data_IF_753462103863
#
_entry.id   IF_753462103863
#
_cell.length_a   1.000
_cell.length_b   1.000
_cell.length_c   1.000
_cell.angle_alpha   90.00
_cell.angle_beta   90.00
_cell.angle_gamma   90.00
#
_symmetry.space_group_name_H-M   'P 1'
#
loop_
_entity.id
_entity.type
_entity.pdbx_description
1 polymer ?
#
# COMPACT_ATOMS: atom_id res chain seq x y z
N UNK A 1 -13.67 -60.10 19.62
CA UNK A 1 -12.40 -60.20 19.04
C UNK A 1 -12.99 -60.23 17.78
N UNK A 2 -12.70 -58.57 17.40
CA UNK A 2 -13.17 -57.93 16.01
C UNK A 2 -12.18 -57.52 15.46
N UNK A 3 -11.28 -58.09 14.54
CA UNK A 3 -9.99 -57.72 13.85
C UNK A 3 -10.29 -56.37 13.49
N UNK A 4 -9.22 -55.29 13.53
CA UNK A 4 -9.00 -54.02 12.69
C UNK A 4 -7.89 -54.00 11.65
N UNK A 5 -7.85 -54.60 10.69
CA UNK A 5 -7.16 -54.31 9.53
C UNK A 5 -7.04 -53.31 8.66
N UNK A 6 -5.87 -52.71 8.95
CA UNK A 6 -5.20 -51.95 8.43
C UNK A 6 -5.60 -50.56 7.33
N UNK A 7 -5.84 -49.75 7.50
CA UNK A 7 -6.30 -48.66 6.13
C UNK A 7 -5.13 -47.46 6.38
N UNK A 8 -4.20 -47.99 4.96
CA UNK A 8 -3.19 -46.64 5.14
C UNK A 8 -3.45 -45.77 5.09
N UNK A 9 -2.93 -44.60 5.30
CA UNK A 9 -3.29 -43.16 5.15
C UNK A 9 -2.52 -42.67 3.68
N UNK A 10 -4.04 -42.45 2.54
CA UNK A 10 -3.33 -41.84 1.49
C UNK A 10 -2.64 -40.24 1.74
N UNK A 11 -1.45 -40.09 1.30
CA UNK A 11 -0.71 -38.55 1.48
C UNK A 11 -1.64 -37.99 0.46
N UNK A 12 -2.06 -36.75 0.75
CA UNK A 12 -3.25 -35.77 0.10
C UNK A 12 -2.11 -34.78 0.30
N UNK A 13 -1.86 -34.37 -1.36
CA UNK A 13 -0.78 -33.02 -1.35
C UNK A 13 -1.55 -31.82 -0.90
N UNK A 14 -1.13 -31.36 0.10
CA UNK A 14 -2.08 -30.46 1.25
C UNK A 14 -1.34 -29.19 0.50
N UNK A 15 -0.49 -28.95 -0.09
CA UNK A 15 -0.08 -27.60 -0.75
C UNK A 15 -0.52 -27.06 -1.78
N UNK A 16 -1.05 -27.94 -2.72
CA UNK A 16 -1.89 -27.42 -3.74
C UNK A 16 -3.63 -27.05 -3.51
N UNK A 17 -4.19 -27.76 -2.82
CA UNK A 17 -5.44 -27.67 -2.28
C UNK A 17 -5.60 -26.54 -1.29
N UNK A 18 -4.42 -25.66 -0.67
CA UNK A 18 -4.67 -24.73 0.04
C UNK A 18 -4.25 -23.70 -0.96
N UNK A 19 -3.70 -23.49 -1.75
CA UNK A 19 -3.42 -22.59 -2.93
C UNK A 19 -4.56 -22.40 -4.04
N UNK A 20 -5.82 -23.62 -3.64
CA UNK A 20 -6.49 -23.03 -4.28
C UNK A 20 -8.14 -22.63 -3.72
N UNK A 21 -7.68 -22.97 -1.99
CA UNK A 21 -8.73 -21.82 -1.40
C UNK A 21 -8.40 -20.88 -1.21
N UNK A 22 -7.42 -20.15 -1.39
CA UNK A 22 -6.93 -18.73 -1.44
C UNK A 22 -7.67 -17.98 -2.84
N UNK A 23 -7.95 -19.14 -3.20
CA UNK A 23 -8.44 -18.03 -4.69
C UNK A 23 -10.25 -17.84 -4.77
N UNK A 24 -10.85 -18.72 -3.49
CA UNK A 24 -11.79 -18.38 -3.39
C UNK A 24 -12.85 -17.19 -2.38
N UNK A 25 -11.63 -16.55 -2.38
CA UNK A 25 -12.29 -15.39 -1.02
C UNK A 25 -12.48 -14.00 -1.29
N UNK A 26 -12.48 -14.48 -2.86
CA UNK A 26 -12.47 -12.52 -3.71
C UNK A 26 -13.70 -12.75 -4.43
N UNK A 27 -14.28 -11.62 -3.85
CA UNK A 27 -16.01 -11.69 -4.76
C UNK A 27 -15.90 -12.00 -6.52
N UNK A 28 -15.76 -13.41 -6.85
CA UNK A 28 -15.68 -13.71 -7.96
C UNK A 28 -16.95 -13.83 -8.76
N UNK A 29 -16.60 -13.43 -9.90
CA UNK A 29 -17.62 -12.79 -10.85
C UNK A 29 -18.07 -11.87 -10.92
N UNK A 30 -17.98 -10.76 -9.92
CA UNK A 30 -17.88 -9.06 -9.83
C UNK A 30 -17.65 -8.42 -11.53
N UNK A 31 -17.93 -8.06 -12.41
CA UNK A 31 -17.22 -7.91 -13.34
C UNK A 31 -17.65 -6.02 -13.03
N UNK A 32 -15.86 -5.38 -13.68
CA UNK A 32 -16.10 -4.38 -13.25
C UNK A 32 -16.33 -3.42 -14.12
N UNK A 33 -17.61 -2.79 -13.84
CA UNK A 33 -18.28 -1.84 -14.70
C UNK A 33 -16.99 -1.36 -15.77
N UNK A 34 -17.36 -1.00 -16.94
CA UNK A 34 -16.77 -0.28 -18.02
C UNK A 34 -15.17 -0.90 -18.61
N UNK A 35 -14.75 -1.91 -17.72
CA UNK A 35 -13.66 -2.47 -17.97
C UNK A 35 -14.04 -2.63 -20.12
N UNK A 36 -12.44 -2.47 -20.34
CA UNK A 36 -12.91 -2.94 -21.53
C UNK A 36 -12.34 -4.67 -21.75
N UNK A 37 -13.01 -5.24 -22.87
CA UNK A 37 -12.34 -6.51 -22.84
C UNK A 37 -11.49 -6.84 -24.00
N UNK A 38 -10.67 -8.12 -23.92
CA UNK A 38 -11.00 -9.03 -25.89
C UNK A 38 -11.49 -9.72 -25.87
N UNK A 39 -11.77 -9.89 -27.27
CA UNK A 39 -12.66 -11.16 -28.01
C UNK A 39 -12.86 -12.07 -27.07
N UNK A 40 -11.69 -13.16 -26.32
CA UNK A 40 -12.54 -13.68 -25.28
C UNK A 40 -12.82 -13.55 -23.84
N UNK A 41 -13.41 -12.35 -23.94
CA UNK A 41 -14.29 -11.76 -22.84
C UNK A 41 -13.34 -11.28 -21.68
N UNK A 42 -11.88 -11.57 -21.74
CA UNK A 42 -11.17 -11.13 -20.71
C UNK A 42 -10.55 -9.69 -20.17
N UNK A 43 -10.51 -9.34 -19.14
CA UNK A 43 -10.22 -7.80 -19.12
C UNK A 43 -8.72 -7.47 -20.25
N UNK A 44 -9.18 -6.39 -20.47
CA UNK A 44 -8.18 -6.01 -21.60
C UNK A 44 -7.15 -4.66 -20.54
N UNK A 45 -6.48 -4.55 -19.95
CA UNK A 45 -5.30 -3.93 -19.19
C UNK A 45 -4.37 -2.96 -19.82
N UNK A 46 -4.49 -3.56 -20.84
CA UNK A 46 -3.47 -2.81 -22.18
C UNK A 46 -4.36 -1.71 -22.87
N UNK A 47 -5.42 -1.35 -22.61
CA UNK A 47 -6.43 -0.49 -23.50
C UNK A 47 -5.97 0.96 -23.08
N UNK A 48 -6.79 1.82 -24.02
CA UNK A 48 -6.16 3.36 -23.84
C UNK A 48 -6.46 3.61 -22.37
N UNK A 49 -5.82 4.47 -21.58
CA UNK A 49 -6.29 5.60 -20.44
C UNK A 49 -7.63 6.31 -20.37
N UNK A 50 -8.18 5.36 -19.53
CA UNK A 50 -9.51 6.45 -19.54
C UNK A 50 -9.36 7.78 -18.59
N UNK A 51 -10.51 8.25 -19.40
CA UNK A 51 -10.54 9.86 -19.18
C UNK A 51 -11.77 10.10 -18.04
N UNK A 52 -11.79 10.63 -16.92
CA UNK A 52 -12.85 11.52 -16.51
C UNK A 52 -13.87 12.66 -17.23
N UNK A 53 -14.98 12.83 -16.79
CA UNK A 53 -15.58 14.15 -17.13
C UNK A 53 -14.45 15.04 -17.55
N UNK A 54 -14.36 15.19 -17.18
CA UNK A 54 -13.22 16.74 -16.79
C UNK A 54 -12.05 17.02 -17.74
N UNK A 55 -11.88 15.35 -18.67
CA UNK A 55 -10.78 15.05 -19.41
C UNK A 55 -9.30 14.91 -18.32
N UNK A 56 -9.26 14.90 -17.22
CA UNK A 56 -8.29 14.15 -16.43
C UNK A 56 -8.17 12.95 -16.56
N UNK A 57 -7.24 12.12 -16.21
CA UNK A 57 -6.83 10.24 -16.17
C UNK A 57 -7.89 9.85 -15.00
N UNK A 58 -8.56 9.02 -15.37
CA UNK A 58 -9.52 8.33 -14.38
C UNK A 58 -8.41 7.94 -13.69
N UNK A 59 -8.10 7.46 -12.23
CA UNK A 59 -7.57 6.87 -11.34
C UNK A 59 -8.62 6.05 -10.73
N UNK A 60 -9.55 5.96 -10.90
CA UNK A 60 -10.52 4.87 -9.80
C UNK A 60 -10.10 3.53 -10.44
N UNK A 61 -10.51 2.78 -9.23
CA UNK A 61 -10.17 1.19 -9.34
C UNK A 61 -9.58 1.02 -8.24
N UNK A 62 -9.63 -0.74 -8.27
CA UNK A 62 -8.67 -1.52 -7.24
C UNK A 62 -7.54 -1.61 -7.74
N UNK A 63 -5.95 -1.46 -7.26
CA UNK A 63 -5.08 -1.38 -7.02
C UNK A 63 -4.35 -1.95 -6.58
N UNK A 64 -3.17 -2.80 -6.95
CA UNK A 64 -2.38 -3.72 -6.09
C UNK A 64 -0.42 -3.04 -6.78
N UNK A 65 0.10 -3.42 -5.86
CA UNK A 65 1.80 -3.51 -6.61
C UNK A 65 2.01 -4.39 -6.83
N UNK A 66 2.72 -4.18 -8.17
CA UNK A 66 3.35 -5.45 -9.37
C UNK A 66 4.47 -5.99 -8.38
N UNK A 67 4.73 -5.91 -7.67
CA UNK A 67 6.06 -6.28 -6.92
C UNK A 67 6.47 -5.76 -5.53
N UNK A 68 5.73 -6.18 -4.36
CA UNK A 68 5.59 -6.38 -2.93
C UNK A 68 7.50 -6.29 -2.61
N UNK A 69 6.99 -4.73 -1.92
CA UNK A 69 8.77 -4.45 -0.92
C UNK A 69 7.74 -4.37 0.65
N UNK A 70 8.99 -4.86 1.16
CA UNK A 70 8.64 -4.87 2.70
C UNK A 70 9.69 -4.24 2.62
N UNK A 71 10.99 -3.49 2.03
CA UNK A 71 11.70 -2.55 2.53
C UNK A 71 11.81 -1.82 1.57
N UNK A 72 11.46 -0.56 1.79
CA UNK A 72 11.39 0.60 0.81
C UNK A 72 12.59 1.01 -0.21
N UNK A 73 14.26 0.23 0.10
CA UNK A 73 15.10 0.79 -0.12
C UNK A 73 14.87 -0.46 -1.58
N UNK A 74 14.50 -1.23 -1.73
CA UNK A 74 14.19 -1.76 -2.81
C UNK A 74 13.77 -1.16 -3.95
N UNK A 75 12.89 -0.26 -3.77
CA UNK A 75 12.13 0.62 -4.95
C UNK A 75 12.63 1.70 -5.03
N UNK A 76 14.65 1.75 -5.23
CA UNK A 76 14.99 3.01 -5.58
C UNK A 76 15.40 2.84 -6.98
N UNK A 77 15.89 3.44 -7.43
CA UNK A 77 16.79 4.07 -8.62
C UNK A 77 18.05 3.10 -8.55
N UNK A 78 18.46 2.39 -9.46
CA UNK A 78 20.45 1.65 -9.89
C UNK A 78 21.02 3.00 -9.35
N UNK A 79 21.79 2.34 -8.37
CA UNK A 79 22.99 3.28 -8.30
C UNK A 79 22.39 4.73 -6.84
N UNK A 80 21.10 4.75 -6.12
CA UNK A 80 20.21 5.32 -5.54
C UNK A 80 20.92 5.04 -4.14
N UNK A 81 20.87 5.56 -3.42
CA UNK A 81 20.99 5.19 -1.53
C UNK A 81 20.24 5.65 -0.73
N UNK A 82 19.70 5.15 0.62
CA UNK A 82 18.91 6.12 1.67
C UNK A 82 19.66 6.89 2.24
N UNK A 83 19.44 8.61 2.39
CA UNK A 83 20.34 9.31 2.29
C UNK A 83 20.25 9.62 4.15
N UNK A 84 20.57 8.56 4.95
CA UNK A 84 19.99 8.57 6.42
C UNK A 84 20.84 9.88 7.17
N UNK A 85 20.65 10.69 8.14
CA UNK A 85 21.14 11.02 9.20
C UNK A 85 21.44 10.03 10.15
N UNK A 86 22.47 10.22 11.05
CA UNK A 86 23.29 9.05 11.26
C UNK A 86 22.58 8.43 12.85
N UNK A 87 21.85 9.39 13.61
CA UNK A 87 20.99 8.84 14.41
C UNK A 87 20.18 7.43 13.77
N UNK A 88 19.56 7.82 12.80
CA UNK A 88 18.34 7.53 11.62
C UNK A 88 19.16 6.05 11.00
N UNK A 89 20.39 5.88 10.68
CA UNK A 89 21.11 4.67 10.33
C UNK A 89 21.17 4.04 11.74
N UNK A 90 21.36 4.17 12.55
CA UNK A 90 21.76 3.70 13.83
C UNK A 90 20.24 2.91 14.11
N UNK A 91 19.52 3.77 14.22
CA UNK A 91 17.85 3.04 14.62
C UNK A 91 17.66 2.21 13.65
N UNK A 92 18.22 2.43 12.75
CA UNK A 92 17.55 1.31 11.13
C UNK A 92 18.41 0.19 11.28
N UNK A 93 19.32 0.26 11.70
CA UNK A 93 20.20 -0.97 12.24
C UNK A 93 20.44 -2.27 13.14
N UNK A 94 20.03 -1.06 14.63
CA UNK A 94 18.85 -1.82 15.69
C UNK A 94 17.68 -2.75 15.21
N UNK A 95 17.48 -2.32 14.69
CA UNK A 95 15.55 -2.50 14.11
C UNK A 95 16.02 -4.23 13.37
N UNK A 96 16.84 -3.38 12.38
CA UNK A 96 17.68 -4.69 11.28
C UNK A 96 17.97 -6.23 12.20
N UNK A 97 18.58 -5.29 13.53
CA UNK A 97 19.55 -6.54 14.15
C UNK A 97 17.77 -7.37 15.50
N UNK A 98 17.17 -6.55 15.61
CA UNK A 98 15.90 -7.23 16.45
C UNK A 98 14.88 -7.96 15.49
N UNK A 99 15.22 -8.34 14.00
CA UNK A 99 14.09 -8.16 13.22
C UNK A 99 12.92 -7.52 13.44
N UNK A 100 13.18 -6.81 13.58
CA UNK A 100 11.78 -5.57 13.14
C UNK A 100 10.89 -5.42 14.56
N UNK A 101 11.30 -6.56 15.60
CA UNK A 101 10.26 -7.06 16.59
C UNK A 101 9.27 -5.91 16.90
N UNK A 102 9.53 -4.52 16.75
CA UNK A 102 8.86 -3.77 17.26
C UNK A 102 7.94 -3.13 16.38
N UNK A 103 8.26 -3.03 15.30
CA UNK A 103 6.90 -2.62 13.99
C UNK A 103 5.48 -2.21 14.56
N UNK A 104 5.51 -1.13 14.62
CA UNK A 104 4.11 -0.65 15.12
C UNK A 104 2.75 -1.41 14.26
N UNK A 105 3.09 -2.29 13.49
CA UNK A 105 1.72 -2.47 12.59
C UNK A 105 1.79 -4.01 12.95
N UNK A 106 2.66 -4.70 14.06
CA UNK A 106 2.81 -5.95 14.74
C UNK A 106 1.42 -6.02 15.60
N UNK A 107 1.30 -4.48 15.87
CA UNK A 107 0.08 -4.20 17.09
C UNK A 107 -0.62 -3.72 16.38
N UNK A 108 -1.11 -4.05 15.27
CA UNK A 108 -2.65 -3.56 14.67
C UNK A 108 -2.43 -1.89 14.32
N UNK A 109 -1.35 -1.27 14.64
CA UNK A 109 -1.07 0.68 14.33
C UNK A 109 -1.26 0.79 12.87
N UNK A 110 -1.82 1.89 12.34
CA UNK A 110 -1.44 2.06 11.18
C UNK A 110 0.01 2.21 10.38
N UNK A 111 -0.19 1.65 9.09
CA UNK A 111 1.48 1.00 8.62
C UNK A 111 1.54 3.00 7.92
N UNK A 112 2.72 3.18 7.67
CA UNK A 112 3.19 4.26 6.82
C UNK A 112 2.32 4.63 5.42
N UNK A 113 2.64 5.57 4.81
CA UNK A 113 2.19 5.79 3.09
C UNK A 113 2.79 5.14 2.03
N UNK A 114 4.42 4.85 2.92
CA UNK A 114 5.13 4.27 1.65
C UNK A 114 4.87 2.93 1.72
N UNK A 115 4.04 1.95 2.72
CA UNK A 115 4.15 0.74 2.79
C UNK A 115 2.78 0.15 2.42
N UNK A 116 2.47 1.28 2.84
CA UNK A 116 1.03 0.80 2.22
C UNK A 116 0.60 1.00 0.48
N UNK A 117 1.78 1.79 -0.37
CA UNK A 117 1.86 2.06 -1.82
C UNK A 117 2.61 0.71 -1.75
N UNK A 118 3.84 -0.05 -1.23
CA UNK A 118 4.49 -1.11 -1.79
C UNK A 118 4.03 -2.64 -1.69
N UNK A 119 3.71 -2.80 -0.82
CA UNK A 119 2.67 -4.38 -0.21
C UNK A 119 1.98 -4.31 -1.48
N UNK A 120 1.96 -5.89 -1.60
CA UNK A 120 1.03 -6.61 -2.29
C UNK A 120 -0.53 -6.75 -1.57
N UNK A 121 -1.22 -5.51 -1.09
CA UNK A 121 -2.03 -5.13 -0.17
C UNK A 121 -2.98 -4.62 -1.41
N UNK A 122 -4.95 -4.38 -1.45
CA UNK A 122 -5.08 -3.98 -2.18
C UNK A 122 -5.87 -2.60 -1.96
N UNK A 123 -5.57 -1.89 -3.17
CA UNK A 123 -6.23 -0.56 -2.41
C UNK A 123 -7.10 0.05 -3.52
N UNK A 124 -8.13 0.93 -2.93
CA UNK A 124 -9.04 1.37 -3.60
C UNK A 124 -9.20 3.30 -4.39
N UNK A 125 -9.36 3.27 -5.28
CA UNK A 125 -9.23 5.21 -5.60
C UNK A 125 -10.59 5.11 -6.01
N UNK A 126 -10.79 6.31 -5.69
CA UNK A 126 -12.48 6.72 -5.41
C UNK A 126 -12.11 7.90 -5.72
N UNK A 127 -12.17 8.83 -7.02
CA UNK A 127 -12.48 10.44 -6.79
C UNK A 127 -13.90 10.63 -7.46
N UNK A 128 -14.27 11.83 -6.79
CA UNK A 128 -15.20 12.68 -6.59
C UNK A 128 -14.88 14.20 -6.86
N UNK A 129 -15.55 14.88 -7.22
CA UNK A 129 -15.45 16.48 -7.50
C UNK A 129 -14.86 17.44 -5.69
N UNK A 130 -13.67 17.59 -5.67
CA UNK A 130 -12.90 18.42 -4.55
C UNK A 130 -12.61 17.05 -3.64
N UNK A 131 -12.70 15.93 -3.84
CA UNK A 131 -11.98 14.62 -2.97
C UNK A 131 -11.50 13.75 -3.94
N UNK A 132 -10.39 13.29 -3.59
CA UNK A 132 -10.14 11.50 -3.81
C UNK A 132 -10.22 11.13 -3.09
N UNK A 133 -10.47 9.76 -2.48
CA UNK A 133 -10.49 8.68 -1.35
C UNK A 133 -9.35 7.81 -1.63
N UNK A 134 -8.45 7.48 -0.71
CA UNK A 134 -7.79 6.19 -0.86
C UNK A 134 -8.47 5.05 0.08
N UNK A 135 -8.78 3.76 0.07
CA UNK A 135 -9.32 2.82 0.80
C UNK A 135 -8.71 1.43 0.76
N UNK A 136 -8.21 1.28 1.28
CA UNK A 136 -7.05 0.50 2.05
C UNK A 136 -7.85 -0.26 2.88
N UNK A 137 -7.55 -1.96 2.03
CA UNK A 137 -8.24 -3.11 2.55
C UNK A 137 -7.05 -3.66 3.77
N UNK A 138 -5.61 -3.63 3.53
CA UNK A 138 -4.92 -3.51 5.35
C UNK A 138 -5.55 -2.86 6.34
N UNK A 139 -5.86 -3.50 7.42
CA UNK A 139 -6.63 -2.40 8.76
C UNK A 139 -7.41 -1.66 8.20
N UNK A 140 -8.24 -1.74 7.23
CA UNK A 140 -9.58 -1.07 6.98
C UNK A 140 -9.66 0.40 6.98
N UNK A 141 -8.68 0.96 6.53
CA UNK A 141 -8.11 2.18 7.01
C UNK A 141 -8.45 3.14 5.66
N UNK A 142 -8.46 4.51 5.79
CA UNK A 142 -8.80 5.42 4.51
C UNK A 142 -8.16 6.62 4.33
N UNK A 143 -7.57 7.43 2.96
CA UNK A 143 -7.15 8.61 2.80
C UNK A 143 -7.95 9.42 2.62
N UNK A 144 -8.22 10.98 2.93
CA UNK A 144 -8.60 11.87 1.87
C UNK A 144 -7.54 12.64 1.20
N UNK A 145 -7.61 13.00 0.07
CA UNK A 145 -7.13 13.64 -0.26
C UNK A 145 -7.74 14.98 -1.24
N UNK A 146 -7.64 16.04 -0.81
CA UNK A 146 -8.57 17.26 -1.01
C UNK A 146 -8.64 17.76 -2.56
N UNK A 147 -9.00 17.85 -2.77
CA UNK A 147 -8.60 18.79 -4.42
C UNK A 147 -9.31 20.06 -4.69
N UNK A 148 -9.87 20.53 -4.09
CA UNK A 148 -10.83 21.62 -3.95
C UNK A 148 -9.87 22.71 -4.00
N UNK A 149 -8.74 22.77 -3.65
CA UNK A 149 -7.84 23.83 -3.94
C UNK A 149 -7.28 24.55 -2.29
N UNK A 150 -8.09 24.10 -1.48
CA UNK A 150 -7.39 24.40 -0.03
C UNK A 150 -5.63 23.63 0.06
N UNK A 151 -5.31 24.71 0.97
CA UNK A 151 -4.05 24.29 1.16
C UNK A 151 -3.68 23.40 2.26
N UNK A 152 -2.30 22.84 2.58
CA UNK A 152 -2.11 22.21 3.58
C UNK A 152 -2.35 22.53 4.92
N UNK A 153 -2.91 22.01 6.32
CA UNK A 153 -2.45 23.04 7.64
C UNK A 153 -1.34 23.63 7.76
N UNK A 154 -1.37 24.81 8.48
CA UNK A 154 0.22 25.80 9.19
C UNK A 154 0.46 24.89 10.38
N UNK A 155 -0.65 24.64 10.68
CA UNK A 155 -0.39 24.65 12.10
C UNK A 155 -1.76 22.91 12.43
N UNK A 156 -0.48 22.10 13.35
CA UNK A 156 -1.56 20.58 13.08
C UNK A 156 -1.33 20.52 14.50
N UNK A 157 -2.97 20.67 15.22
CA UNK A 157 -2.56 20.51 17.16
C UNK A 157 -2.75 18.92 17.03
N UNK A 158 -3.59 17.61 16.24
CA UNK A 158 -3.97 16.68 16.09
C UNK A 158 -3.16 16.28 14.99
N UNK A 159 -1.61 15.62 15.07
CA UNK A 159 -1.00 14.91 14.34
C UNK A 159 -1.70 13.55 14.34
N UNK A 160 -1.51 13.21 13.01
CA UNK A 160 -2.67 12.23 12.15
C UNK A 160 -1.38 11.01 11.92
N UNK A 161 -2.16 9.96 11.93
CA UNK A 161 -1.00 8.26 11.47
C UNK A 161 -0.88 8.53 9.50
N UNK A 162 -2.08 9.20 9.01
CA UNK A 162 -2.02 9.61 7.42
C UNK A 162 -1.69 10.72 7.15
N UNK A 163 -1.55 11.97 8.25
CA UNK A 163 -1.43 13.18 8.03
C UNK A 163 -2.59 13.38 7.65
N UNK A 164 -2.37 14.86 6.60
CA UNK A 164 -2.89 15.69 6.04
C UNK A 164 -3.17 15.60 4.55
N UNK A 165 -4.16 15.38 3.22
CA UNK A 165 -3.26 15.33 2.48
C UNK A 165 -3.85 16.44 0.98
N UNK A 166 -3.47 16.95 -0.08
CA UNK A 166 -3.94 17.35 -0.98
C UNK A 166 -3.99 17.03 -2.11
N UNK A 167 -4.17 17.61 -3.19
CA UNK A 167 -4.13 16.89 -4.62
C UNK A 167 -3.96 17.88 -6.08
N UNK A 168 -3.57 17.82 -6.79
CA UNK A 168 -3.40 18.89 -7.79
C UNK A 168 -3.52 17.95 -8.96
N UNK A 169 -3.84 18.29 -10.27
CA UNK A 169 -3.26 17.80 -11.72
C UNK A 169 -1.92 18.46 -12.06
N UNK A 170 -1.17 17.74 -12.57
CA UNK A 170 0.05 18.27 -13.32
C UNK A 170 -0.15 17.77 -14.74
N UNK A 171 -0.79 17.93 -15.62
CA UNK A 171 -0.85 17.59 -16.88
C UNK A 171 -1.73 16.41 -16.72
N UNK A 172 -1.34 15.20 -17.25
CA UNK A 172 -1.49 13.91 -16.58
C UNK A 172 -1.14 13.29 -15.58
N UNK A 173 -0.67 13.86 -14.50
CA UNK A 173 -0.14 13.86 -13.52
C UNK A 173 -0.92 13.89 -12.12
N UNK A 174 -1.46 13.10 -11.34
CA UNK A 174 -1.94 13.39 -10.20
C UNK A 174 -1.05 13.56 -9.20
N UNK A 175 -0.93 15.07 -8.33
CA UNK A 175 0.39 14.59 -7.79
C UNK A 175 -0.21 15.43 -6.32
N UNK A 176 0.11 14.73 -5.03
CA UNK A 176 -0.38 14.93 -3.83
C UNK A 176 0.61 14.77 -2.60
N UNK A 177 0.38 15.58 -2.08
CA UNK A 177 1.36 16.70 -1.33
C UNK A 177 0.63 16.28 0.28
N UNK A 178 1.48 15.19 1.19
CA UNK A 178 1.33 15.08 2.99
C UNK A 178 2.28 15.52 3.88
N UNK A 179 1.23 16.18 4.72
CA UNK A 179 2.26 16.07 5.87
C UNK A 179 1.27 15.94 7.05
N UNK A 180 1.92 16.62 8.64
CA UNK A 180 1.05 16.35 10.01
C UNK A 180 1.03 15.14 10.16
N UNK A 181 1.74 14.48 9.64
CA UNK A 181 1.99 12.83 10.44
C UNK A 181 2.63 12.93 12.12
N UNK A 182 1.87 12.08 12.40
CA UNK A 182 2.37 11.95 14.06
C UNK A 182 3.59 11.75 14.11
N UNK A 183 4.98 10.63 13.05
CA UNK A 183 5.99 10.48 13.50
C UNK A 183 5.66 9.01 13.85
N UNK A 184 4.44 8.04 14.28
CA UNK A 184 4.88 7.10 14.57
C UNK A 184 5.00 5.77 14.03
N UNK A 185 4.84 6.07 12.46
CA UNK A 185 5.08 4.54 11.87
C UNK A 185 6.16 4.80 11.39
N UNK A 186 6.45 3.65 10.71
CA UNK A 186 7.57 3.13 9.91
C UNK A 186 6.96 3.03 8.29
N UNK A 187 8.22 3.92 7.78
CA UNK A 187 8.19 3.87 6.24
C UNK A 187 8.00 2.40 5.75
N UNK A 188 8.46 1.31 6.26
CA UNK A 188 7.93 -0.07 5.68
C UNK A 188 8.34 -0.90 6.73
N UNK A 189 8.43 -2.70 6.48
CA UNK A 189 8.47 -3.44 7.58
C UNK A 189 10.03 -3.74 8.11
N UNK A 190 11.10 -2.85 7.18
CA UNK A 190 12.58 -3.01 7.44
C UNK A 190 13.29 -1.94 8.92
N UNK A 191 12.37 -1.24 8.70
CA UNK A 191 12.24 -0.32 10.01
C UNK A 191 12.95 1.06 9.81
N UNK A 192 12.96 1.70 8.11
CA UNK A 192 13.25 3.12 8.10
C UNK A 192 12.26 3.88 8.92
N UNK A 193 12.96 4.67 9.74
CA UNK A 193 12.40 5.67 10.47
C UNK A 193 11.41 7.17 9.64
N UNK A 194 10.29 7.61 10.12
CA UNK A 194 9.90 8.58 10.09
C UNK A 194 10.11 9.62 11.35
N UNK A 195 9.61 10.54 11.54
CA UNK A 195 9.55 11.82 12.32
C UNK A 195 8.00 12.84 12.04
N UNK A 196 8.07 13.42 13.08
CA UNK A 196 6.65 14.60 13.01
C UNK A 196 7.04 15.69 11.55
N UNK A 197 8.61 15.69 11.27
CA UNK A 197 8.61 16.75 10.00
C UNK A 197 8.72 15.66 8.60
N UNK A 198 7.63 14.44 8.57
CA UNK A 198 7.58 13.86 7.30
C UNK A 198 6.91 14.69 6.76
N UNK A 199 7.41 14.99 4.98
CA UNK A 199 6.15 15.01 4.38
C UNK A 199 6.72 14.11 3.06
N UNK A 200 5.25 13.91 2.45
CA UNK A 200 5.60 12.86 1.27
C UNK A 200 4.90 13.88 0.28
N UNK A 201 5.36 13.29 -0.87
CA UNK A 201 4.98 13.92 -2.35
C UNK A 201 4.91 13.05 -3.32
N UNK A 202 3.70 12.46 -3.56
CA UNK A 202 3.42 11.17 -4.40
C UNK A 202 2.77 11.77 -6.16
N UNK A 203 3.63 10.91 -7.33
CA UNK A 203 3.18 11.06 -8.26
C UNK A 203 2.51 10.27 -9.19
N UNK A 204 1.28 10.07 -9.11
CA UNK A 204 0.47 9.13 -9.54
C UNK A 204 0.58 9.79 -11.17
N UNK A 205 0.59 8.18 -12.18
CA UNK A 205 0.19 8.34 -13.46
C UNK A 205 -0.08 7.01 -14.17
N UNK A 206 -1.09 7.19 -14.82
CA UNK A 206 -1.80 6.13 -14.73
C UNK A 206 -1.29 6.18 -16.31
N UNK A 207 -0.49 4.78 -17.30
CA UNK A 207 -0.23 4.78 -18.45
C UNK A 207 -1.41 4.84 -18.95
N UNK A 208 -2.15 3.64 -18.87
CA UNK A 208 -3.11 2.79 -19.78
C UNK A 208 -4.23 2.62 -18.76
N UNK A 209 -5.10 1.62 -19.54
CA UNK A 209 -6.38 1.11 -18.73
C UNK A 209 -5.70 0.44 -17.33
N UNK A 210 -4.86 -0.60 -17.42
CA UNK A 210 -4.19 -1.42 -16.25
C UNK A 210 -3.13 -1.38 -15.41
N UNK A 211 -2.27 -0.26 -15.65
CA UNK A 211 -1.31 0.46 -15.15
C UNK A 211 -0.82 1.60 -14.80
N UNK A 212 -0.51 2.07 -12.96
CA UNK A 212 -0.02 3.14 -12.83
C UNK A 212 1.26 3.24 -12.37
N UNK A 213 2.37 4.55 -12.58
CA UNK A 213 3.20 4.24 -11.90
C UNK A 213 2.80 5.48 -10.61
N UNK A 214 3.88 5.14 -9.89
CA UNK A 214 3.76 6.05 -8.34
C UNK A 214 5.45 6.19 -8.30
N UNK A 215 5.75 7.54 -8.34
CA UNK A 215 6.96 8.44 -7.79
C UNK A 215 6.55 8.93 -6.31
N UNK A 216 7.30 8.46 -5.54
CA UNK A 216 7.19 8.90 -4.17
C UNK A 216 8.20 9.89 -3.51
N UNK A 217 8.39 11.09 -3.09
CA UNK A 217 9.74 11.76 -2.54
C UNK A 217 9.26 12.05 -1.29
N UNK A 218 10.11 11.54 -0.28
CA UNK A 218 10.52 11.50 1.27
C UNK A 218 10.73 12.25 1.55
N UNK A 219 10.60 13.37 1.84
CA UNK A 219 11.60 14.38 2.30
C UNK A 219 10.86 14.68 4.23
N UNK A 220 12.02 14.11 4.96
CA UNK A 220 11.57 14.27 6.31
C UNK A 220 13.66 14.72 6.83
N UNK A 221 14.03 16.26 7.57
CA UNK A 221 14.74 16.69 7.76
C UNK A 221 15.59 16.23 8.74
N UNK A 222 14.59 15.78 9.66
CA UNK A 222 15.06 15.11 11.09
C UNK A 222 15.72 13.74 10.85
N UNK A 223 15.31 12.92 9.97
CA UNK A 223 15.63 11.67 9.71
C UNK A 223 16.82 11.34 8.72
N UNK A 224 16.40 11.98 7.25
CA UNK A 224 17.39 12.12 6.16
C UNK A 224 17.82 13.62 5.77
N UNK A 225 19.33 13.36 5.21
CA UNK A 225 20.02 14.46 4.87
C UNK A 225 19.57 15.08 3.96
N UNK A 226 18.15 14.80 2.74
CA UNK A 226 17.94 15.42 1.82
C UNK A 226 16.82 14.83 1.60
N UNK A 227 16.15 15.26 0.66
CA UNK A 227 14.81 14.21 0.30
C UNK A 227 15.21 13.19 -1.11
N UNK A 228 14.33 12.22 -1.07
CA UNK A 228 14.85 10.61 -1.64
C UNK A 228 13.50 9.92 -2.14
N UNK A 229 13.84 9.81 -3.61
CA UNK A 229 12.44 9.28 -4.12
C UNK A 229 12.57 7.58 -4.46
N UNK A 230 11.40 6.93 -4.14
CA UNK A 230 11.20 5.46 -4.49
C UNK A 230 9.89 5.29 -5.51
N UNK A 231 9.97 4.16 -6.30
CA UNK A 231 9.08 3.69 -7.07
C UNK A 231 8.42 2.91 -7.07
N UNK A 232 7.46 2.90 -7.08
CA UNK A 232 6.52 1.73 -7.45
C UNK A 232 5.29 1.68 -9.26
N UNK A 233 5.08 0.11 -9.26
CA UNK A 233 4.70 0.34 -10.53
C UNK A 233 3.04 -0.44 -9.44
N UNK A 234 1.87 0.04 -10.09
CA UNK A 234 0.58 -0.94 -9.63
C UNK A 234 0.05 -1.65 -10.70
N UNK A 235 -0.60 -2.61 -10.83
CA UNK A 235 -1.91 -3.16 -11.86
C UNK A 235 -2.76 -3.39 -11.21
N UNK A 236 -3.82 -2.74 -11.68
CA UNK A 236 -5.40 -2.52 -11.59
C UNK A 236 -5.86 -4.41 -11.13
N UNK A 237 -6.47 -4.63 -10.51
CA UNK A 237 -6.95 -5.95 -9.78
C UNK A 237 -8.29 -5.89 -10.44
N UNK A 238 -8.85 -6.34 -11.72
CA UNK A 238 -10.33 -6.20 -12.61
C UNK A 238 -10.83 -7.50 -11.74
N UNK A 239 -12.47 -7.26 -11.54
CA UNK A 239 -13.63 -8.11 -11.24
C UNK A 239 -13.32 -8.92 -10.22
N UNK A 240 -12.98 -8.03 -8.74
CA UNK A 240 -13.39 -7.75 -7.32
C UNK A 240 -13.23 -6.63 -7.32
N UNK A 241 -13.61 -6.76 -5.29
CA UNK A 241 -13.73 -5.48 -4.14
C UNK A 241 -12.94 -6.08 -3.36
N UNK A 242 -12.30 -5.32 -2.79
CA UNK A 242 -12.20 -4.49 -1.11
C UNK A 242 -12.80 -5.68 -0.32
N UNK A 243 -11.97 -6.31 0.34
CA UNK A 243 -11.98 -7.53 1.49
C UNK A 243 -11.84 -6.54 3.08
N UNK A 244 -13.11 -7.13 4.02
CA UNK A 244 -12.83 -6.88 4.80
C UNK A 244 -11.88 -7.40 5.71
N UNK A 245 -11.11 -6.19 6.24
CA UNK A 245 -9.77 -6.99 7.08
C UNK A 245 -9.99 -6.53 8.52
N UNK A 246 -10.13 -7.59 9.73
CA UNK A 246 -9.41 -6.97 11.01
C UNK A 246 -8.56 -7.55 11.49
N UNK A 247 -7.45 -6.50 11.44
CA UNK A 247 -6.25 -6.74 12.31
C UNK A 247 -5.83 -7.81 13.19
N UNK A 248 -6.85 -7.66 14.28
CA UNK A 248 -6.87 -8.45 15.76
C UNK A 248 -7.84 -9.47 15.14
N UNK A 249 -8.15 -9.86 14.55
CA UNK A 249 -9.47 -10.97 14.06
C UNK A 249 -8.62 -12.50 13.85
N UNK A 250 -8.95 -13.09 14.93
CA UNK A 250 -8.19 -14.85 15.39
C UNK A 250 -6.57 -14.36 15.03
N UNK A 251 -6.02 -13.69 16.17
CA UNK A 251 -4.68 -13.28 16.59
C UNK A 251 -4.59 -13.96 17.46
N UNK A 252 -3.82 -15.16 17.03
CA UNK A 252 -3.61 -16.12 17.85
C UNK A 252 -1.67 -16.16 18.43
N UNK A 253 -0.73 -15.34 17.90
CA UNK A 253 0.68 -15.23 18.31
C UNK A 253 0.95 -14.07 18.56
N UNK A 254 0.01 -12.88 18.87
CA UNK A 254 0.17 -11.45 19.63
C UNK A 254 1.35 -11.79 20.65
N UNK A 255 1.20 -12.78 21.63
CA UNK A 255 1.94 -12.90 23.03
C UNK A 255 2.66 -13.81 22.71
N UNK A 256 3.61 -13.80 21.54
CA UNK A 256 5.16 -14.72 20.95
C UNK A 256 5.55 -13.65 20.13
N UNK A 257 4.51 -12.92 19.21
CA UNK A 257 5.92 -11.70 18.66
C UNK A 257 6.18 -10.75 19.47
N UNK A 258 5.58 -10.32 20.13
CA UNK A 258 6.04 -9.22 21.27
C UNK A 258 7.18 -10.28 22.14
N UNK A 259 8.07 -10.22 21.98
CA UNK A 259 9.18 -10.64 23.22
C UNK A 259 9.02 -10.06 24.05
N UNK A 260 9.25 -10.42 25.32
CA UNK A 260 9.20 -9.64 26.45
C UNK A 260 10.29 -10.00 27.12
#
# INVERSE_FOLDING_TARGET
>A
MCDFTDAKPEKVNDVQTVLVAAMFLQWHGFPTPGIPRTADAKPNLSAPLPRAADGKPDLSGIWMATRPRFNVSQSLKAGDSVPFQPWAKALFDERQANNSKDDPSARCLPTGLTLRATLATPLKIVQIPGLTLILYESRTTFRQIFTDGRPLPKVVDWPAWQGFSIGKWEGDTFVVETSGTNGKFWLDQAGHPATDSFRLIERFRRRDFGHMDIEMTIDDPKAYTRPWNIYVEMALQPDTELLEFICEENEQDAHRMVGK
#
